data_IF_760053816570
#
_entry.id   IF_760053816570
#
_cell.length_a   1.000
_cell.length_b   1.000
_cell.length_c   1.000
_cell.angle_alpha   90.00
_cell.angle_beta   90.00
_cell.angle_gamma   90.00
#
_symmetry.space_group_name_H-M   'P 1'
#
loop_
_entity.id
_entity.type
_entity.pdbx_description
1 polymer ?
#
# COMPACT_ATOMS: atom_id res chain seq x y z
N UNK A 1 -13.02 14.43 10.23
CA UNK A 1 -13.86 13.59 10.79
C UNK A 1 -13.40 12.65 11.76
N UNK A 2 -14.79 13.17 12.36
CA UNK A 2 -14.15 12.27 13.56
C UNK A 2 -14.99 11.11 13.90
N UNK A 3 -13.98 10.31 13.93
CA UNK A 3 -14.32 8.39 14.64
C UNK A 3 -13.33 8.95 16.01
N UNK A 4 -13.55 8.72 17.04
CA UNK A 4 -12.99 8.79 18.08
C UNK A 4 -12.39 7.34 18.34
N UNK A 5 -13.32 6.26 18.49
CA UNK A 5 -13.19 4.86 18.59
C UNK A 5 -13.02 4.25 17.71
N UNK A 6 -12.73 4.66 16.73
CA UNK A 6 -12.38 3.49 15.17
C UNK A 6 -11.14 2.70 15.47
N UNK A 7 -11.16 1.83 15.90
CA UNK A 7 -10.01 0.92 15.98
C UNK A 7 -9.34 -0.05 14.35
N UNK A 8 -10.76 -0.11 13.90
CA UNK A 8 -10.41 -1.32 12.72
C UNK A 8 -11.05 -0.32 11.29
N UNK A 9 -10.31 -0.06 10.49
CA UNK A 9 -11.05 0.85 9.16
C UNK A 9 -10.46 -0.69 8.39
N UNK A 10 -11.68 -0.78 7.49
CA UNK A 10 -11.57 -1.41 6.18
C UNK A 10 -12.33 -1.13 4.90
N UNK A 11 -11.03 -0.93 4.16
CA UNK A 11 -11.53 -0.14 3.08
C UNK A 11 -11.53 -1.76 1.75
N UNK A 12 -12.45 -1.54 0.50
CA UNK A 12 -12.31 -2.16 -0.50
C UNK A 12 -12.39 -1.59 -1.62
N UNK A 13 -11.65 -1.44 -2.27
CA UNK A 13 -11.56 -0.33 -3.92
C UNK A 13 -11.08 -0.85 -4.89
N UNK A 14 -11.39 -0.34 -6.12
CA UNK A 14 -10.94 -1.12 -7.21
C UNK A 14 -9.40 -0.82 -7.60
N UNK A 15 -9.24 0.92 -7.27
CA UNK A 15 -8.06 1.40 -7.17
C UNK A 15 -7.22 1.83 -6.16
N UNK A 16 -5.53 2.03 -6.09
CA UNK A 16 -5.00 2.39 -5.33
C UNK A 16 -4.53 3.71 -5.68
N UNK A 17 -4.08 4.35 -4.73
CA UNK A 17 -3.87 5.46 -4.49
C UNK A 17 -2.26 5.82 -4.70
N UNK A 18 -1.10 5.63 -5.78
CA UNK A 18 0.51 5.75 -5.72
C UNK A 18 0.61 7.00 -4.54
N UNK A 19 1.44 6.53 -4.22
CA UNK A 19 2.30 7.44 -3.70
C UNK A 19 3.66 7.96 -3.98
N UNK A 20 3.75 7.41 -5.47
CA UNK A 20 5.07 7.84 -6.19
C UNK A 20 4.56 8.91 -6.91
N UNK A 21 3.21 8.82 -7.88
CA UNK A 21 2.83 9.62 -8.85
C UNK A 21 1.75 10.44 -8.52
N UNK A 22 1.00 10.21 -7.10
CA UNK A 22 0.06 10.65 -6.63
C UNK A 22 -1.15 10.75 -7.70
N UNK A 23 -1.20 9.60 -8.38
CA UNK A 23 -2.49 9.11 -9.21
C UNK A 23 -3.63 7.73 -8.85
N UNK A 24 -4.67 7.54 -9.05
CA UNK A 24 -5.41 6.59 -8.31
C UNK A 24 -5.11 5.61 -9.93
N UNK A 25 -4.63 4.21 -9.55
CA UNK A 25 -4.74 3.38 -10.50
C UNK A 25 -4.72 1.58 -10.09
N UNK A 26 -5.43 1.15 -11.03
CA UNK A 26 -5.17 -0.25 -10.75
C UNK A 26 -3.96 -0.94 -10.77
N UNK A 27 -3.42 -1.18 -9.59
CA UNK A 27 -1.81 -2.07 -9.73
C UNK A 27 -2.12 -2.92 -10.53
N UNK A 28 -0.89 -3.32 -11.95
CA UNK A 28 -1.11 -4.65 -12.59
C UNK A 28 0.27 -5.39 -12.37
N UNK A 29 -0.11 -6.60 -12.17
CA UNK A 29 1.05 -7.73 -11.43
C UNK A 29 1.40 -8.87 -12.25
N UNK A 30 2.69 -9.29 -12.93
CA UNK A 30 3.33 -10.12 -13.80
C UNK A 30 2.32 -11.45 -13.65
N UNK A 31 3.30 -11.49 -12.19
CA UNK A 31 2.47 -12.73 -11.39
C UNK A 31 1.02 -12.55 -10.36
N UNK A 32 0.46 -13.51 -10.27
CA UNK A 32 -0.47 -13.28 -9.23
C UNK A 32 0.22 -12.82 -7.95
N UNK A 33 -0.33 -12.00 -6.91
CA UNK A 33 0.05 -11.10 -5.66
C UNK A 33 0.13 -12.04 -5.19
N UNK A 34 0.69 -11.89 -3.75
CA UNK A 34 0.21 -12.72 -2.38
C UNK A 34 -0.70 -12.78 -2.00
N UNK A 35 -1.53 -13.45 -1.79
CA UNK A 35 -3.22 -13.54 -1.44
C UNK A 35 -3.47 -12.67 -0.06
N UNK A 36 -2.52 -12.19 0.61
CA UNK A 36 -2.29 -11.62 1.86
C UNK A 36 -1.53 -10.79 2.43
N UNK A 37 -0.95 -9.73 2.11
CA UNK A 37 0.57 -9.08 2.30
C UNK A 37 0.03 -8.61 3.99
N UNK A 38 0.56 -8.57 5.25
CA UNK A 38 0.43 -8.32 6.37
C UNK A 38 2.19 -7.55 6.79
N UNK A 39 1.67 -6.37 7.47
CA UNK A 39 2.54 -5.42 7.86
C UNK A 39 2.06 -5.55 9.61
N UNK A 40 3.00 -5.23 10.23
CA UNK A 40 3.22 -5.40 11.98
C UNK A 40 4.16 -4.06 12.01
N UNK A 41 3.80 -3.29 13.35
CA UNK A 41 4.52 -1.92 13.63
C UNK A 41 4.33 -0.66 13.50
N UNK A 42 2.69 -0.61 12.67
CA UNK A 42 2.86 0.43 12.08
C UNK A 42 2.98 1.01 10.99
N UNK A 43 3.72 -0.17 9.81
CA UNK A 43 4.02 0.20 8.57
C UNK A 43 3.37 -0.22 7.78
N UNK A 44 3.66 -0.11 6.70
CA UNK A 44 2.90 -0.76 5.24
C UNK A 44 1.60 0.08 4.95
N UNK A 45 1.28 0.94 5.16
CA UNK A 45 0.13 2.04 5.18
C UNK A 45 0.72 3.55 3.78
N UNK A 46 -0.11 3.83 2.36
CA UNK A 46 0.76 4.72 1.83
C UNK A 46 0.90 5.64 2.82
N UNK A 47 1.82 6.57 2.18
CA UNK A 47 2.31 7.97 2.66
C UNK A 47 1.48 8.88 2.91
N UNK A 48 0.52 8.86 2.04
CA UNK A 48 -0.49 10.08 1.87
C UNK A 48 -1.39 9.48 3.01
N UNK A 49 -2.01 8.17 3.27
CA UNK A 49 -2.79 7.65 4.33
C UNK A 49 -2.52 7.87 5.68
N UNK A 50 -1.38 7.29 5.88
CA UNK A 50 -0.46 7.58 7.19
C UNK A 50 -0.78 9.19 7.85
N UNK A 51 -0.70 9.69 6.87
CA UNK A 51 -0.84 11.52 6.94
C UNK A 51 -1.99 11.97 7.44
N UNK A 52 -3.11 11.48 6.34
CA UNK A 52 -4.45 12.01 6.49
C UNK A 52 -5.09 11.37 8.09
N UNK A 53 -4.96 9.67 8.53
CA UNK A 53 -5.04 9.59 9.64
C UNK A 53 -4.49 9.50 10.84
N UNK A 54 -3.23 9.84 10.89
CA UNK A 54 -2.66 10.42 11.95
C UNK A 54 -3.63 10.92 13.05
N UNK A 55 -4.76 12.01 13.00
CA UNK A 55 -5.41 12.13 13.81
C UNK A 55 -6.24 10.86 14.89
N UNK A 56 -6.74 9.94 13.72
CA UNK A 56 -7.43 8.37 14.04
C UNK A 56 -6.39 7.92 15.08
N UNK A 57 -6.79 8.58 16.37
CA UNK A 57 -6.01 7.68 17.84
C UNK A 57 -5.98 6.72 18.05
N UNK A 58 -6.78 5.60 18.24
CA UNK A 58 -7.37 4.39 18.73
C UNK A 58 -7.49 3.56 17.09
N UNK A 59 -6.97 4.08 15.84
CA UNK A 59 -6.73 3.07 14.71
C UNK A 59 -5.89 2.54 14.91
N UNK A 60 -6.23 0.94 15.02
CA UNK A 60 -5.04 0.06 15.97
C UNK A 60 -4.94 -0.98 14.26
N UNK A 61 -5.99 -1.24 13.45
CA UNK A 61 -5.98 -2.55 12.66
C UNK A 61 -6.30 -1.44 11.06
N UNK A 62 -5.40 -1.50 9.80
CA UNK A 62 -6.44 -1.30 8.70
C UNK A 62 -5.82 -2.19 7.90
N UNK A 63 -7.58 -2.85 7.12
CA UNK A 63 -7.36 -3.97 6.28
C UNK A 63 -7.84 -3.09 4.62
N UNK A 64 -6.85 -3.28 3.78
CA UNK A 64 -7.24 -3.04 2.20
C UNK A 64 -7.31 -3.89 2.02
N UNK A 65 -8.56 -4.33 0.66
CA UNK A 65 -8.92 -4.72 -0.38
C UNK A 65 -8.69 -4.08 -1.80
N UNK A 66 -7.95 -4.53 -2.50
CA UNK A 66 -7.57 -4.13 -4.28
C UNK A 66 -7.69 -4.86 -4.74
N UNK A 67 -8.45 -4.19 -6.13
CA UNK A 67 -8.08 -4.54 -7.65
C UNK A 67 -6.74 -5.08 -7.94
N UNK A 68 -6.34 -5.86 -8.35
CA UNK A 68 -5.53 -5.98 -9.53
C UNK A 68 -5.42 -6.42 -10.83
N UNK A 69 -4.59 -5.99 -11.94
CA UNK A 69 -4.62 -6.55 -13.02
C UNK A 69 -3.62 -7.29 -13.77
N UNK A 70 -3.31 -7.90 -14.29
CA UNK A 70 -2.27 -8.66 -14.86
C UNK A 70 -1.44 -7.69 -15.82
N UNK A 71 -0.06 -7.72 -15.76
CA UNK A 71 0.84 -7.15 -16.47
C UNK A 71 2.06 -8.03 -17.11
N UNK A 72 3.24 -7.32 -17.39
CA UNK A 72 4.06 -8.25 -17.87
C UNK A 72 5.62 -8.19 -17.21
N UNK A 73 5.58 -6.83 -16.62
CA UNK A 73 6.81 -6.24 -16.27
C UNK A 73 6.83 -6.46 -14.23
N UNK A 74 5.69 -5.95 -13.39
CA UNK A 74 5.93 -5.35 -11.76
C UNK A 74 5.48 -6.85 -11.19
N UNK A 75 5.62 -7.33 -9.99
CA UNK A 75 6.24 -7.83 -9.28
C UNK A 75 6.20 -8.10 -7.81
N UNK A 76 5.46 -8.15 -6.98
CA UNK A 76 5.11 -8.08 -5.33
C UNK A 76 5.94 -9.54 -5.17
N UNK A 77 7.33 -9.71 -4.93
CA UNK A 77 8.27 -10.98 -4.65
C UNK A 77 7.68 -11.56 -3.32
N UNK A 78 7.65 -12.65 -3.24
CA UNK A 78 7.30 -13.12 -1.36
C UNK A 78 8.24 -12.50 -0.56
N UNK A 79 9.16 -12.39 -0.64
CA UNK A 79 9.65 -11.60 0.89
C UNK A 79 9.49 -9.61 0.86
N UNK A 80 8.76 -9.31 -0.23
CA UNK A 80 7.67 -8.34 -0.34
C UNK A 80 9.11 -6.82 0.33
N UNK A 81 10.38 -7.51 0.16
CA UNK A 81 11.61 -6.62 0.05
C UNK A 81 11.46 -4.87 -0.05
N UNK A 82 10.65 -4.55 -0.93
CA UNK A 82 10.52 -3.26 -1.75
C UNK A 82 8.84 -2.60 -0.21
N UNK A 83 8.58 -3.44 0.47
CA UNK A 83 7.54 -3.39 1.43
C UNK A 83 6.31 -1.92 0.50
N UNK A 84 5.84 -3.02 -0.59
CA UNK A 84 4.54 -2.02 -1.38
C UNK A 84 3.80 -2.14 -0.59
N UNK A 85 3.26 -0.78 -0.56
CA UNK A 85 2.44 -0.07 -0.07
C UNK A 85 1.58 0.74 -0.94
N UNK A 86 0.91 0.53 -1.71
CA UNK A 86 -0.26 1.00 -3.38
C UNK A 86 0.77 2.13 -4.34
N UNK A 87 2.11 1.22 -4.60
CA UNK A 87 2.86 1.48 -5.80
C UNK A 87 2.01 1.14 -7.11
N UNK A 88 1.87 1.56 -7.93
CA UNK A 88 1.37 1.27 -9.55
C UNK A 88 2.97 0.49 -10.03
N UNK A 89 2.39 -0.22 -10.95
CA UNK A 89 3.69 -1.41 -11.75
C UNK A 89 4.37 -0.19 -12.47
N UNK A 90 3.69 1.81 -13.33
CA UNK A 90 4.38 2.49 -13.92
C UNK A 90 5.89 2.75 -13.22
N UNK A 91 5.11 3.04 -11.76
CA UNK A 91 6.33 3.64 -10.54
C UNK A 91 7.12 2.35 -10.33
N UNK A 92 6.92 1.39 -10.28
CA UNK A 92 7.70 0.58 -9.84
C UNK A 92 8.84 0.05 -10.80
N UNK A 93 8.55 -0.15 -12.20
CA UNK A 93 9.23 -0.03 -13.25
C UNK A 93 10.42 0.85 -13.36
N UNK A 94 9.63 2.51 -13.51
CA UNK A 94 10.62 3.50 -13.70
C UNK A 94 11.50 3.97 -12.17
N UNK A 95 11.15 4.15 -11.37
CA UNK A 95 11.56 4.85 -10.05
C UNK A 95 12.25 3.28 -9.04
N UNK A 96 12.24 2.37 -9.45
CA UNK A 96 13.09 1.20 -8.79
C UNK A 96 14.03 0.94 -9.43
N UNK A 97 14.27 1.39 -10.73
CA UNK A 97 15.80 0.90 -11.74
C UNK A 97 16.67 1.33 -10.63
N UNK A 98 16.70 2.36 -10.57
CA UNK A 98 17.33 3.19 -10.00
C UNK A 98 17.38 2.88 -8.00
N UNK A 99 18.27 1.87 -7.82
CA UNK A 99 18.65 1.28 -6.20
C UNK A 99 18.45 2.27 -5.12
N UNK A 100 18.97 3.46 -5.51
CA UNK A 100 19.13 4.08 -4.27
C UNK A 100 17.79 4.97 -4.52
N UNK A 101 17.22 5.26 -4.78
CA UNK A 101 15.77 5.60 -5.06
C UNK A 101 15.18 4.69 -4.16
N UNK A 102 15.14 3.52 -4.41
CA UNK A 102 14.18 2.45 -4.04
C UNK A 102 14.64 2.27 -2.22
N UNK A 103 16.08 2.48 -2.12
CA UNK A 103 16.47 1.92 -1.01
C UNK A 103 15.77 3.21 -0.18
N UNK A 104 16.28 4.32 -0.33
CA UNK A 104 15.45 5.59 0.63
C UNK A 104 13.99 5.70 0.13
N UNK A 105 13.35 5.31 -0.64
CA UNK A 105 11.62 5.16 -0.68
C UNK A 105 11.50 3.96 0.80
N UNK A 106 12.03 3.04 0.96
CA UNK A 106 11.89 1.99 1.30
C UNK A 106 11.87 2.41 2.71
N UNK A 107 13.02 2.85 2.95
CA UNK A 107 13.23 3.69 4.51
C UNK A 107 12.56 4.72 5.00
N UNK A 108 12.08 5.55 3.70
CA UNK A 108 11.03 6.17 4.01
C UNK A 108 9.95 5.56 4.94
N UNK A 109 9.74 4.68 4.02
CA UNK A 109 8.04 4.25 4.81
C UNK A 109 7.91 3.70 5.40
N UNK A 110 9.41 2.82 6.22
CA UNK A 110 9.41 2.54 7.54
C UNK A 110 9.61 3.37 8.56
N UNK A 111 9.87 4.53 8.11
CA UNK A 111 10.38 5.77 9.36
C UNK A 111 9.09 6.80 8.84
N UNK A 112 8.06 6.67 8.32
CA UNK A 112 6.97 7.81 8.48
C UNK A 112 6.46 8.47 9.64
N UNK A 113 6.90 9.42 10.11
CA UNK A 113 6.79 10.44 11.20
C UNK A 113 5.07 10.28 11.82
N UNK A 114 4.27 10.64 10.24
CA UNK A 114 3.10 10.89 10.68
C UNK A 114 1.92 9.36 10.27
N UNK A 115 1.87 9.51 11.87
CA UNK A 115 0.52 7.72 11.41
C UNK A 115 -0.03 7.57 12.30
N UNK A 116 -0.94 6.81 12.45
CA UNK A 116 -2.05 6.59 13.30
C UNK A 116 -1.37 6.14 14.96
N UNK A 117 -1.52 6.71 16.28
CA UNK A 117 -0.13 6.62 17.65
C UNK A 117 -0.59 5.17 17.43
N UNK A 118 -2.01 4.43 17.72
CA UNK A 118 -2.27 3.16 17.61
C UNK A 118 -2.01 2.05 16.51
N UNK A 119 -1.79 2.32 15.88
CA UNK A 119 -1.50 1.65 14.30
C UNK A 119 -0.39 0.55 14.53
N UNK A 120 -1.25 -0.64 14.35
CA UNK A 120 -0.17 -2.10 15.14
C UNK A 120 -0.03 -2.56 13.65
N UNK A 121 -0.92 -3.04 12.67
CA UNK A 121 -1.12 -3.58 11.90
C UNK A 121 -2.19 -3.39 10.10
N UNK A 122 -1.22 -3.71 9.49
CA UNK A 122 -1.99 -3.20 7.90
C UNK A 122 -1.82 -4.56 6.92
N UNK A 123 -3.23 -4.66 6.75
CA UNK A 123 -3.53 -6.23 5.70
C UNK A 123 -3.65 -5.26 4.39
N UNK A 124 -3.34 -6.18 3.37
CA UNK A 124 -3.35 -5.43 2.16
C UNK A 124 -4.04 -7.07 1.23
N UNK A 125 -5.16 -7.18 0.61
CA UNK A 125 -5.54 -8.25 0.19
C UNK A 125 -5.87 -8.17 -1.35
N UNK A 126 -6.11 -8.89 -2.31
CA UNK A 126 -5.73 -8.65 -3.65
C UNK A 126 -6.97 -9.09 -4.58
N UNK A 127 -7.66 -8.94 -5.29
CA UNK A 127 -8.93 -9.65 -5.53
C UNK A 127 -8.81 -8.88 -7.50
N UNK A 128 -8.56 -10.27 -8.06
CA UNK A 128 -8.35 -10.01 -9.56
C UNK A 128 -9.57 -9.06 -10.03
N UNK A 129 -9.19 -7.80 -11.30
CA UNK A 129 -10.28 -7.49 -11.80
C UNK A 129 -10.15 -7.61 -13.52
N UNK A 130 -10.88 -8.41 -14.21
CA UNK A 130 -11.33 -8.25 -15.43
C UNK A 130 -11.51 -6.84 -16.14
N UNK A 131 -10.61 -6.26 -16.88
CA UNK A 131 -10.73 -5.18 -17.71
C UNK A 131 -11.76 -6.07 -18.76
N UNK A 132 -12.77 -5.04 -18.72
CA UNK A 132 -13.86 -5.14 -19.26
C UNK A 132 -13.78 -4.66 -21.37
N UNK A 133 -13.56 -5.81 -22.14
CA UNK A 133 -12.79 -5.26 -23.43
C UNK A 133 -13.46 -4.48 -24.08
#
# INVERSE_FOLDING_TARGET
>A
MRFPELRVLRLSQKSIYCSLCNTCNVPAFKEEPPSLIVYTGGIGLPIHYNRFWAMLEHLHTVRITVGYEKDDDSQINKANENLWCSECDHCMAVMYADEGFRLDWVERKKNAQLRPLALQRVEWRFVYVEVPA
#
